data_IF_781224646992
#
_entry.id   IF_781224646992
#
_cell.length_a   1.000
_cell.length_b   1.000
_cell.length_c   1.000
_cell.angle_alpha   90.00
_cell.angle_beta   90.00
_cell.angle_gamma   90.00
#
_symmetry.space_group_name_H-M   'P 1'
#
loop_
_entity.id
_entity.type
_entity.pdbx_description
1 polymer ?
#
# COMPACT_ATOMS: atom_id res chain seq x y z
N UNK A 1 1.78 -4.92 -8.35
CA UNK A 1 0.27 -5.01 -8.60
C UNK A 1 -0.06 -6.33 -8.55
N UNK A 2 0.90 -7.16 -9.92
CA UNK A 2 0.42 -8.34 -10.53
C UNK A 2 0.50 -9.15 -9.91
N UNK A 3 1.84 -9.62 -9.31
CA UNK A 3 1.84 -10.32 -7.85
C UNK A 3 1.00 -10.73 -7.16
N UNK A 4 0.55 -9.15 -6.87
CA UNK A 4 -0.63 -9.11 -5.32
C UNK A 4 -2.04 -9.40 -5.87
N UNK A 5 -2.15 -9.16 -6.84
CA UNK A 5 -3.35 -9.99 -7.68
C UNK A 5 -3.57 -11.23 -8.15
N UNK A 6 -2.39 -11.75 -8.25
CA UNK A 6 -2.53 -13.16 -8.95
C UNK A 6 -2.79 -13.99 -7.57
N UNK A 7 -1.69 -13.51 -6.44
CA UNK A 7 -1.88 -14.20 -5.12
C UNK A 7 -3.48 -14.41 -4.29
N UNK A 8 -3.66 -13.02 -4.61
CA UNK A 8 -5.47 -12.58 -4.04
C UNK A 8 -6.09 -13.93 -5.07
N UNK A 9 -6.07 -13.49 -6.21
CA UNK A 9 -7.10 -14.36 -7.15
C UNK A 9 -7.05 -15.85 -7.13
N UNK A 10 -5.65 -16.38 -6.73
CA UNK A 10 -5.74 -17.92 -6.31
C UNK A 10 -6.22 -18.20 -4.74
N UNK A 11 -6.07 -17.35 -4.07
CA UNK A 11 -6.89 -17.86 -2.88
C UNK A 11 -8.01 -17.70 -2.59
N UNK A 12 -8.28 -16.64 -3.52
CA UNK A 12 -10.17 -16.66 -3.07
C UNK A 12 -10.93 -17.06 -4.61
N UNK A 13 -10.56 -17.16 -5.68
CA UNK A 13 -11.27 -18.04 -6.67
C UNK A 13 -11.75 -19.32 -6.91
N UNK A 14 -11.15 -19.91 -5.87
CA UNK A 14 -11.54 -21.23 -5.58
C UNK A 14 -11.65 -21.45 -4.52
N UNK A 15 -12.88 -22.11 -4.21
CA UNK A 15 -13.74 -21.71 -3.07
C UNK A 15 -13.31 -23.02 -2.04
N UNK A 16 -12.35 -23.84 -2.53
CA UNK A 16 -11.88 -24.67 -1.19
C UNK A 16 -10.23 -23.72 -0.71
N UNK A 17 -9.49 -23.50 -1.83
CA UNK A 17 -8.33 -22.58 -1.08
C UNK A 17 -9.03 -21.26 -0.50
N UNK A 18 -9.94 -20.64 -0.82
CA UNK A 18 -10.64 -19.83 0.06
C UNK A 18 -11.26 -20.12 1.51
N UNK A 19 -11.72 -21.03 2.04
CA UNK A 19 -12.18 -21.98 2.65
C UNK A 19 -11.47 -22.06 3.77
N UNK A 20 -10.06 -22.75 3.01
CA UNK A 20 -9.02 -23.13 3.92
C UNK A 20 -8.46 -21.73 4.40
N UNK A 21 -7.40 -21.19 3.80
CA UNK A 21 -7.19 -19.71 3.92
C UNK A 21 -8.35 -19.11 5.46
N UNK A 22 -9.13 -19.00 5.00
CA UNK A 22 -10.45 -18.21 6.23
C UNK A 22 -10.30 -19.35 7.18
N UNK A 23 -10.13 -20.64 7.13
CA UNK A 23 -10.23 -21.42 8.83
C UNK A 23 -9.19 -21.33 8.88
N UNK A 24 -7.62 -21.23 8.39
CA UNK A 24 -6.39 -21.09 8.99
C UNK A 24 -5.88 -20.05 9.47
N UNK A 25 -7.13 -19.10 8.87
CA UNK A 25 -6.72 -17.10 9.91
C UNK A 25 -7.64 -17.23 11.21
N UNK A 26 -8.64 -17.94 11.14
CA UNK A 26 -9.39 -18.11 12.34
C UNK A 26 -8.56 -18.83 13.15
N UNK A 27 -7.87 -19.74 13.06
CA UNK A 27 -7.12 -21.08 13.70
C UNK A 27 -5.86 -20.12 14.55
N UNK A 28 -4.95 -19.08 13.92
CA UNK A 28 -4.21 -18.81 14.58
C UNK A 28 -5.02 -17.48 15.18
N UNK A 29 -6.09 -16.61 15.23
CA UNK A 29 -6.59 -15.71 15.55
C UNK A 29 -5.88 -13.99 15.09
N UNK A 30 -5.68 -14.78 13.47
CA UNK A 30 -5.36 -13.85 12.76
C UNK A 30 -6.29 -11.89 12.92
N UNK A 31 -5.65 -11.24 13.03
CA UNK A 31 -6.13 -9.98 13.33
C UNK A 31 -7.58 -9.83 12.05
N UNK A 32 -6.92 -10.36 10.58
CA UNK A 32 -8.04 -10.27 9.82
C UNK A 32 -8.11 -11.49 9.55
N UNK A 33 -9.66 -11.99 8.97
CA UNK A 33 -10.47 -13.05 8.75
C UNK A 33 -10.34 -13.21 7.21
N UNK A 34 -9.67 -12.47 6.62
CA UNK A 34 -10.26 -12.69 5.41
C UNK A 34 -9.35 -11.32 4.22
N UNK A 35 -8.84 -11.64 3.14
CA UNK A 35 -8.46 -11.04 2.34
C UNK A 35 -9.40 -10.19 1.39
N UNK A 36 -9.29 -9.02 1.11
CA UNK A 36 -10.33 -8.44 0.40
C UNK A 36 -9.85 -8.99 -1.25
N UNK A 37 -11.10 -9.09 -2.27
CA UNK A 37 -11.20 -9.40 -3.39
C UNK A 37 -10.88 -8.31 -4.17
N UNK A 38 -9.94 -8.50 -5.31
CA UNK A 38 -9.08 -7.08 -6.63
C UNK A 38 -10.23 -7.01 -7.21
N UNK A 39 -10.96 -6.03 -7.07
CA UNK A 39 -11.57 -5.36 -8.02
C UNK A 39 -10.97 -4.18 -9.25
N UNK A 40 -10.53 -4.21 -10.06
CA UNK A 40 -10.27 -3.05 -11.29
C UNK A 40 -10.52 -2.00 -11.10
N UNK A 41 -12.10 -1.89 -10.75
CA UNK A 41 -13.08 -0.59 -10.72
C UNK A 41 -12.85 0.59 -10.24
N UNK A 42 -12.32 0.19 -8.76
CA UNK A 42 -11.94 1.20 -7.76
C UNK A 42 -10.65 1.29 -7.32
N UNK A 43 -9.93 2.38 -7.59
CA UNK A 43 -8.34 2.63 -7.11
C UNK A 43 -8.23 2.76 -5.46
N UNK A 44 -9.69 3.39 -4.81
CA UNK A 44 -9.31 3.15 -3.44
C UNK A 44 -9.18 1.55 -2.46
N UNK A 45 -10.07 1.09 -3.21
CA UNK A 45 -9.95 -0.60 -3.31
C UNK A 45 -8.81 -1.05 -3.25
N UNK A 46 -7.67 -0.61 -4.35
CA UNK A 46 -6.26 -1.18 -4.35
C UNK A 46 -5.53 -0.72 -3.26
N UNK A 47 -5.79 0.44 -2.50
CA UNK A 47 -4.63 0.43 -1.31
C UNK A 47 -4.93 -0.40 0.31
N UNK A 48 -6.72 -0.38 0.06
CA UNK A 48 -6.99 -1.41 1.01
C UNK A 48 -7.06 -3.23 0.80
N UNK A 49 -6.46 -3.57 -0.27
CA UNK A 49 -6.21 -5.04 -0.75
C UNK A 49 -5.07 -4.65 -0.46
N UNK A 50 -3.98 -3.61 -1.07
CA UNK A 50 -2.59 -3.65 -0.37
C UNK A 50 -1.82 -3.60 0.82
N UNK A 51 -2.64 -3.16 1.61
CA UNK A 51 -2.33 -2.47 3.14
C UNK A 51 -2.73 -4.11 3.92
N UNK A 52 -3.75 -5.05 3.33
CA UNK A 52 -4.38 -6.12 3.82
C UNK A 52 -3.40 -7.28 3.76
N UNK A 53 -3.63 -7.27 2.11
CA UNK A 53 -2.38 -8.07 1.74
C UNK A 53 -0.63 -8.00 2.71
N UNK A 54 0.24 -7.02 2.79
CA UNK A 54 1.23 -6.56 3.77
C UNK A 54 0.87 -7.05 5.14
N UNK A 55 -0.32 -6.97 5.74
CA UNK A 55 -0.46 -7.48 6.65
C UNK A 55 -0.71 -8.62 7.24
N UNK A 56 -0.70 -9.59 6.01
CA UNK A 56 -1.44 -11.18 6.27
C UNK A 56 -0.08 -11.84 5.11
N UNK A 57 0.67 -11.09 5.03
CA UNK A 57 2.29 -11.71 4.44
C UNK A 57 2.59 -12.87 4.57
N UNK A 58 2.61 -13.20 5.80
CA UNK A 58 3.49 -14.14 6.39
C UNK A 58 2.65 -15.58 6.26
N UNK A 59 1.26 -14.93 6.96
CA UNK A 59 -0.37 -15.88 6.68
C UNK A 59 -0.35 -16.73 5.27
N UNK A 60 -0.08 -15.78 4.13
CA UNK A 60 -0.42 -15.93 2.51
C UNK A 60 0.97 -16.53 2.16
N UNK A 61 2.14 -16.64 2.85
CA UNK A 61 3.44 -17.22 2.27
C UNK A 61 3.45 -18.77 3.15
N UNK A 62 2.91 -18.94 3.84
CA UNK A 62 2.51 -20.37 4.84
C UNK A 62 1.83 -21.10 3.82
N UNK A 63 0.47 -20.58 3.79
CA UNK A 63 -0.17 -20.79 2.88
C UNK A 63 -0.25 -21.49 1.19
N UNK A 64 0.79 -20.09 0.82
CA UNK A 64 1.11 -20.67 -0.68
C UNK A 64 2.01 -21.82 -0.58
N UNK A 65 2.84 -22.10 0.22
CA UNK A 65 3.73 -23.54 0.63
C UNK A 65 3.10 -24.54 0.98
N UNK A 66 2.46 -24.76 1.88
CA UNK A 66 1.17 -25.50 1.62
C UNK A 66 0.73 -26.43 0.06
N UNK A 67 0.64 -25.18 -0.51
CA UNK A 67 -0.41 -25.13 -2.03
C UNK A 67 0.63 -25.42 -3.08
N UNK A 68 2.37 -25.85 -2.34
CA UNK A 68 2.95 -25.94 -3.34
C UNK A 68 3.39 -25.42 -4.66
N UNK A 69 2.51 -23.98 -4.12
CA UNK A 69 3.15 -22.45 -4.95
C UNK A 69 3.59 -21.33 -4.86
N UNK A 70 5.08 -21.43 -5.71
CA UNK A 70 5.98 -20.38 -5.49
C UNK A 70 5.85 -19.17 -5.77
N UNK A 71 5.85 -18.23 -4.59
CA UNK A 71 5.86 -16.87 -5.08
C UNK A 71 7.20 -16.12 -4.83
N UNK A 72 8.34 -16.09 -5.49
CA UNK A 72 9.70 -16.07 -4.92
C UNK A 72 9.60 -14.00 -4.49
N UNK A 73 8.75 -13.57 -4.82
CA UNK A 73 8.51 -11.87 -4.39
C UNK A 73 8.19 -11.76 -3.10
N UNK A 74 7.45 -12.61 -2.46
CA UNK A 74 7.16 -12.70 -0.90
C UNK A 74 8.27 -12.83 -0.02
N UNK A 75 9.63 -13.14 -0.75
CA UNK A 75 11.20 -13.60 -0.51
C UNK A 75 12.09 -12.41 -0.47
N UNK A 76 11.81 -11.79 -1.36
CA UNK A 76 12.65 -10.87 -1.93
C UNK A 76 12.10 -9.31 -1.11
N UNK A 77 13.41 -9.22 0.02
CA UNK A 77 12.91 -7.89 0.36
C UNK A 77 13.06 -6.15 -0.02
N UNK A 78 13.73 -6.14 -1.34
CA UNK A 78 13.24 -4.85 -1.90
C UNK A 78 11.46 -4.93 -2.44
N UNK A 79 11.31 -6.10 -3.28
CA UNK A 79 10.11 -5.81 -3.22
C UNK A 79 8.84 -5.62 -2.51
N UNK A 80 9.31 -6.35 -1.12
CA UNK A 80 8.44 -6.47 0.07
C UNK A 80 8.47 -4.75 1.04
N UNK A 81 9.88 -4.00 0.63
CA UNK A 81 9.93 -2.74 1.13
C UNK A 81 9.39 -1.89 0.04
N UNK A 82 9.35 -2.21 -1.50
CA UNK A 82 8.38 -1.41 -2.31
C UNK A 82 6.62 -1.76 -2.08
N UNK A 83 6.50 -2.86 -1.46
CA UNK A 83 5.05 -2.97 -1.62
C UNK A 83 4.69 -1.98 -0.19
N UNK A 84 5.41 -2.23 0.76
CA UNK A 84 5.41 -1.27 2.29
C UNK A 84 5.36 -0.08 1.98
N UNK A 85 5.88 0.27 1.25
CA UNK A 85 6.08 1.87 0.72
C UNK A 85 4.81 2.57 0.14
N UNK A 86 4.26 1.24 -1.01
CA UNK A 86 3.10 1.43 -1.65
C UNK A 86 2.08 1.57 -0.93
N UNK A 87 1.87 0.69 0.21
CA UNK A 87 0.73 0.91 1.59
C UNK A 87 0.99 2.12 2.15
N UNK A 88 1.97 2.86 2.62
CA UNK A 88 1.94 4.24 3.16
C UNK A 88 1.84 5.72 2.18
N UNK A 89 1.77 4.92 0.77
CA UNK A 89 1.16 6.23 0.24
C UNK A 89 -0.36 6.50 0.59
N UNK A 90 -0.91 5.06 1.02
CA UNK A 90 -2.12 5.31 1.39
C UNK A 90 -2.85 7.24 1.50
N UNK A 91 -2.20 8.35 2.39
CA UNK A 91 -2.48 9.47 2.02
C UNK A 91 -3.31 10.05 0.65
N UNK A 92 -2.70 8.68 -0.44
CA UNK A 92 -3.44 9.32 -1.53
C UNK A 92 -4.89 8.75 -1.72
N UNK A 93 -5.46 7.83 -1.53
CA UNK A 93 -6.76 7.44 -1.11
C UNK A 93 -7.43 8.45 0.39
N UNK A 94 -7.11 8.67 1.42
CA UNK A 94 -7.37 10.01 1.99
C UNK A 94 -7.99 11.16 1.38
N UNK A 95 -6.85 11.89 0.47
CA UNK A 95 -6.58 12.87 0.11
C UNK A 95 -8.13 12.81 -0.97
N UNK A 96 -8.10 11.67 -1.72
CA UNK A 96 -9.57 11.37 -2.84
C UNK A 96 -10.72 11.55 -2.32
N UNK A 97 -10.62 10.54 -0.75
CA UNK A 97 -11.88 10.61 0.12
C UNK A 97 -12.47 12.00 0.55
N UNK A 98 -11.85 12.87 0.99
CA UNK A 98 -11.92 14.09 0.93
C UNK A 98 -12.22 14.76 -0.01
N UNK A 99 -11.71 14.78 -1.34
CA UNK A 99 -12.73 15.02 -2.39
C UNK A 99 -14.06 14.91 -2.92
N UNK A 100 -14.06 13.38 -2.67
CA UNK A 100 -15.23 13.38 -3.06
C UNK A 100 -16.79 13.30 -1.88
N UNK A 101 -16.12 13.91 -0.80
CA UNK A 101 -17.40 14.27 0.35
C UNK A 101 -18.14 15.20 -0.54
N UNK A 102 -19.15 14.69 0.54
CA UNK A 102 -20.83 15.67 0.25
C UNK A 102 -20.62 16.67 0.83
N UNK A 103 -20.84 17.90 0.91
CA UNK A 103 -21.19 19.40 1.63
C UNK A 103 -19.71 20.00 1.80
N UNK A 104 -18.95 19.79 0.87
CA UNK A 104 -17.15 20.59 0.55
C UNK A 104 -17.60 22.20 -0.13
N UNK A 105 -16.99 23.10 0.88
CA UNK A 105 -17.03 24.35 0.13
C UNK A 105 -16.12 24.19 -0.59
N UNK A 106 -16.09 24.83 -2.00
CA UNK A 106 -14.97 25.18 -2.98
C UNK A 106 -13.40 25.36 -2.09
N UNK A 107 -13.49 26.46 -1.22
CA UNK A 107 -11.92 26.57 -0.84
C UNK A 107 -11.74 25.41 0.38
N UNK A 108 -12.64 24.59 0.84
CA UNK A 108 -11.99 23.52 1.80
C UNK A 108 -11.48 22.13 0.56
N UNK A 109 -12.15 22.12 -0.87
CA UNK A 109 -11.40 21.50 -1.86
C UNK A 109 -10.46 21.54 -1.90
N UNK A 110 -10.17 23.38 -2.45
CA UNK A 110 -8.61 23.80 -2.53
C UNK A 110 -7.41 23.69 -1.34
N UNK A 111 -7.81 24.03 0.22
CA UNK A 111 -7.40 23.65 1.41
C UNK A 111 -6.50 22.41 1.31
N UNK A 112 -7.83 21.38 0.69
CA UNK A 112 -6.90 19.44 1.12
C UNK A 112 -6.29 19.03 -0.11
N UNK A 113 -6.27 20.18 -1.29
CA UNK A 113 -5.10 20.25 -2.47
C UNK A 113 -3.92 20.49 -2.17
N UNK A 114 -3.70 21.95 -1.56
CA UNK A 114 -2.88 22.48 -1.16
C UNK A 114 -2.04 21.87 0.39
N UNK A 115 -3.27 21.44 1.16
CA UNK A 115 -2.57 20.68 2.59
C UNK A 115 -1.44 19.57 1.97
N UNK A 116 -2.25 18.86 0.97
CA UNK A 116 -1.47 17.85 0.59
C UNK A 116 0.03 18.14 -0.10
N UNK A 117 -0.40 18.88 -0.90
CA UNK A 117 0.90 19.19 -1.73
C UNK A 117 1.95 19.53 -1.17
N UNK A 118 1.62 20.40 0.07
CA UNK A 118 2.62 20.73 1.15
C UNK A 118 3.21 19.55 1.90
N UNK A 119 2.35 18.35 2.23
CA UNK A 119 2.61 17.15 2.80
C UNK A 119 3.79 16.43 1.78
N UNK A 120 3.69 16.24 0.58
CA UNK A 120 4.37 15.87 -0.83
C UNK A 120 5.87 16.13 -0.64
N UNK A 121 5.93 17.58 -0.23
CA UNK A 121 7.08 18.31 -0.33
C UNK A 121 8.14 17.99 1.24
N UNK A 122 7.13 17.64 2.26
CA UNK A 122 7.40 17.50 3.35
C UNK A 122 8.30 15.49 3.61
N UNK A 123 7.02 14.87 3.09
CA UNK A 123 7.50 13.49 2.72
C UNK A 123 9.00 13.57 1.99
N UNK A 124 8.88 14.14 1.07
CA UNK A 124 10.60 13.89 0.25
C UNK A 124 11.35 14.76 1.20
N UNK A 125 11.27 15.79 1.44
CA UNK A 125 12.11 16.35 2.35
C UNK A 125 13.00 15.34 3.61
N UNK A 126 12.07 14.76 3.99
CA UNK A 126 12.12 13.28 5.11
C UNK A 126 12.77 12.74 4.96
N UNK A 127 12.38 11.98 3.89
CA UNK A 127 12.89 10.74 3.15
C UNK A 127 14.64 11.00 2.64
N UNK A 128 15.05 12.05 2.49
CA UNK A 128 15.97 13.04 2.07
C UNK A 128 16.70 12.50 3.09
N UNK A 129 16.20 13.06 4.48
CA UNK A 129 17.12 13.56 5.62
C UNK A 129 17.02 11.64 6.37
N UNK A 130 16.68 10.43 5.80
CA UNK A 130 16.42 9.39 6.90
C UNK A 130 15.66 9.28 7.31
N UNK A 131 14.35 10.30 7.61
CA UNK A 131 13.65 9.75 8.57
C UNK A 131 12.14 9.49 7.56
N UNK A 132 11.91 8.19 8.47
CA UNK A 132 10.77 7.39 8.06
C UNK A 132 9.29 7.44 8.51
N UNK A 133 8.67 8.23 9.86
CA UNK A 133 7.78 8.49 10.34
C UNK A 133 6.54 8.56 10.02
N UNK A 134 6.54 8.97 8.39
CA UNK A 134 5.38 8.86 7.61
C UNK A 134 5.75 7.54 6.74
N UNK A 135 6.19 6.92 6.93
CA UNK A 135 6.01 5.82 6.18
C UNK A 135 6.55 4.58 7.44
N UNK A 136 5.29 4.45 8.21
CA UNK A 136 5.67 3.29 9.08
C UNK A 136 5.70 1.47 8.80
N UNK A 137 5.20 1.59 7.55
CA UNK A 137 4.97 0.05 6.83
C UNK A 137 6.46 -0.24 6.67
N UNK A 138 6.96 0.25 5.48
CA UNK A 138 8.19 1.06 4.94
C UNK A 138 9.27 0.32 6.51
N UNK A 139 9.35 1.41 7.12
CA UNK A 139 10.11 1.28 8.61
C UNK A 139 9.77 -0.03 8.95
N UNK A 140 9.15 -1.07 9.71
CA UNK A 140 8.88 -1.69 10.06
C UNK A 140 9.48 -2.55 9.29
N UNK A 141 9.43 -2.87 8.15
CA UNK A 141 9.80 -3.43 7.37
C UNK A 141 11.32 -3.83 6.52
N UNK A 142 11.86 -2.43 7.06
CA UNK A 142 13.19 -2.52 6.96
C UNK A 142 13.69 -2.67 8.23
N UNK A 143 13.26 -2.38 9.12
CA UNK A 143 13.66 -2.78 10.61
C UNK A 143 13.73 -4.08 10.80
N UNK A 144 12.79 -5.03 10.35
CA UNK A 144 12.43 -6.83 10.31
C UNK A 144 13.62 -7.61 9.51
N UNK A 145 14.62 -6.27 8.21
CA UNK A 145 15.21 -6.99 7.67
C UNK A 145 16.48 -6.27 7.18
N UNK A 146 16.96 -5.69 8.57
CA UNK A 146 18.48 -4.73 8.55
C UNK A 146 18.86 -4.23 7.51
N UNK A 147 17.99 -3.46 6.93
CA UNK A 147 18.00 -2.58 5.45
C UNK A 147 18.10 -1.48 5.85
N UNK A 148 19.52 -0.94 5.74
CA UNK A 148 20.23 0.17 6.58
C UNK A 148 19.67 1.57 5.66
N UNK A 149 19.58 1.27 3.78
CA UNK A 149 19.53 1.79 2.77
C UNK A 149 17.87 2.06 2.19
N UNK A 150 17.50 2.91 2.21
CA UNK A 150 16.06 2.77 1.15
C UNK A 150 16.87 2.75 -0.93
N UNK A 151 16.12 2.13 -1.20
CA UNK A 151 16.12 2.41 -2.97
C UNK A 151 15.41 3.56 -2.95
N UNK A 152 16.47 4.39 -3.48
CA UNK A 152 16.58 6.08 -4.20
C UNK A 152 15.28 6.18 -5.01
N UNK A 153 15.07 5.15 -5.11
CA UNK A 153 13.60 5.65 -6.32
C UNK A 153 12.25 5.92 -5.47
N UNK A 154 12.18 5.73 -4.36
CA UNK A 154 11.38 6.54 -3.67
C UNK A 154 10.89 8.04 -3.80
N UNK A 155 12.15 8.59 -3.88
CA UNK A 155 12.04 9.98 -3.80
C UNK A 155 12.04 10.73 -5.12
N UNK A 156 12.12 9.93 -6.25
CA UNK A 156 12.28 10.37 -7.87
C UNK A 156 10.77 10.02 -8.10
N UNK A 157 9.67 9.15 -7.11
CA UNK A 157 8.41 8.81 -7.59
C UNK A 157 7.40 10.04 -6.67
N UNK A 158 8.09 10.13 -5.61
CA UNK A 158 7.65 11.69 -4.91
C UNK A 158 7.96 12.42 -5.65
N UNK A 159 8.98 13.22 -6.51
CA UNK A 159 9.33 14.16 -7.22
C UNK A 159 8.33 14.47 -8.46
N UNK A 160 8.19 12.88 -9.20
CA UNK A 160 6.85 12.72 -10.28
C UNK A 160 5.55 13.48 -9.75
N UNK A 161 5.19 12.79 -9.00
CA UNK A 161 3.70 13.39 -7.82
C UNK A 161 3.34 14.54 -7.69
N UNK A 162 4.64 15.23 -6.98
CA UNK A 162 4.57 16.89 -6.72
C UNK A 162 4.78 17.34 -8.02
N UNK A 163 5.50 16.97 -9.52
CA UNK A 163 5.73 18.14 -10.09
C UNK A 163 4.00 17.81 -10.56
N UNK A 164 3.35 16.68 -11.19
CA UNK A 164 1.81 15.96 -11.36
C UNK A 164 1.23 16.81 -10.53
N UNK A 165 0.66 16.97 -9.66
CA UNK A 165 0.01 18.01 -8.81
C UNK A 165 0.19 19.86 -9.00
N UNK A 166 1.37 19.60 -8.85
CA UNK A 166 1.81 21.04 -9.26
C UNK A 166 1.44 21.96 -10.72
N UNK A 167 1.31 20.57 -12.39
CA UNK A 167 0.72 20.95 -13.34
C UNK A 167 -0.67 21.37 -13.10
N UNK A 168 -1.29 20.04 -12.68
CA UNK A 168 -2.11 20.06 -12.88
C UNK A 168 -3.64 21.28 -11.93
N UNK A 169 -2.89 21.04 -10.59
CA UNK A 169 -3.77 22.71 -9.92
C UNK A 169 -3.16 23.81 -9.95
N UNK A 170 -1.82 24.28 -10.94
CA UNK A 170 -1.26 25.18 -11.37
C UNK A 170 -2.51 26.36 -11.49
N UNK A 171 -2.01 27.73 -11.08
CA UNK A 171 -3.24 28.60 -11.54
C UNK A 171 -3.02 29.45 -12.98
N UNK A 172 -4.06 29.15 -13.59
CA UNK A 172 -3.79 29.20 -15.16
C UNK A 172 -4.57 30.62 -15.04
#
# INVERSE_FOLDING_TARGET
MKVVVSTVNFIKSRGLNHRQFKQFLDDIESEYGDLLYYTEVRWLSRGLILERFLNLIEEIGIFLAEKQRDVPELKNLDWLCDLASLVDTNHLNVLNTRLQGKNQLIFQLYAHVSSFQCKLTLFRSQLNSGNYNHFPNFKKMAEKFNKTAINFSYVEKLDILIQSFQDRFSKK
#
